data_IF_512874946691
#
_entry.id   IF_512874946691
#
_cell.length_a   1.000
_cell.length_b   1.000
_cell.length_c   1.000
_cell.angle_alpha   90.00
_cell.angle_beta   90.00
_cell.angle_gamma   90.00
#
_symmetry.space_group_name_H-M   'P 1'
#
loop_
_entity.id
_entity.type
_entity.pdbx_description
1 polymer ?
#
# COMPACT_ATOMS: atom_id res chain seq x y z
N UNK A 1 -7.37 -7.97 -18.57
CA UNK A 1 -8.63 -7.56 -18.75
C UNK A 1 -8.90 -6.06 -17.65
N UNK A 2 -8.29 -6.31 -16.16
CA UNK A 2 -7.95 -5.21 -15.42
C UNK A 2 -7.14 -4.03 -15.82
N UNK A 3 -6.38 -4.33 -16.73
CA UNK A 3 -5.56 -2.81 -17.19
C UNK A 3 -7.13 -2.07 -18.07
N UNK A 4 -7.61 -3.48 -19.28
CA UNK A 4 -8.53 -2.82 -19.73
C UNK A 4 -9.90 -1.75 -19.17
N UNK A 5 -9.82 -2.29 -18.21
CA UNK A 5 -11.12 -1.61 -17.38
C UNK A 5 -10.16 -0.18 -16.59
N UNK A 6 -9.14 -0.19 -15.98
CA UNK A 6 -8.33 0.88 -15.58
C UNK A 6 -8.50 2.00 -16.77
N UNK A 7 -7.83 1.56 -17.78
CA UNK A 7 -7.67 2.19 -19.12
C UNK A 7 -9.16 3.25 -19.34
N UNK A 8 -10.02 2.63 -19.94
CA UNK A 8 -11.56 2.99 -19.82
C UNK A 8 -11.72 3.86 -18.92
N UNK A 9 -11.76 3.96 -17.60
CA UNK A 9 -11.76 4.78 -16.31
C UNK A 9 -11.18 5.79 -15.95
N UNK A 10 -11.18 6.26 -15.18
CA UNK A 10 -10.32 7.33 -14.28
C UNK A 10 -8.57 7.40 -15.03
N UNK A 11 -8.52 6.66 -14.97
CA UNK A 11 -6.60 6.59 -15.51
C UNK A 11 -6.58 7.28 -17.00
N UNK A 12 -7.76 6.47 -17.56
CA UNK A 12 -6.81 7.97 -18.83
C UNK A 12 -7.27 9.57 -18.71
N UNK A 13 -7.75 10.01 -17.69
CA UNK A 13 -7.96 11.56 -17.44
C UNK A 13 -6.65 12.31 -16.13
N UNK A 14 -6.11 11.11 -15.45
CA UNK A 14 -5.23 11.48 -14.40
C UNK A 14 -3.75 11.11 -15.10
N UNK A 15 -3.00 12.01 -14.86
CA UNK A 15 -1.46 11.65 -15.01
C UNK A 15 -0.86 10.32 -14.77
N UNK A 16 -0.18 9.48 -16.11
CA UNK A 16 0.22 8.37 -16.07
C UNK A 16 1.54 8.59 -15.97
N UNK A 17 2.01 7.41 -15.29
CA UNK A 17 3.72 7.13 -15.53
C UNK A 17 3.78 5.89 -16.14
N UNK A 18 4.93 5.27 -16.58
CA UNK A 18 5.50 4.43 -16.78
C UNK A 18 6.11 3.19 -15.57
N UNK A 19 5.95 1.97 -15.28
CA UNK A 19 6.19 1.39 -14.27
C UNK A 19 7.52 0.82 -14.71
N UNK A 20 8.39 0.68 -13.54
CA UNK A 20 9.53 0.70 -13.85
C UNK A 20 10.53 -0.79 -14.01
N UNK A 21 9.63 -1.37 -13.52
CA UNK A 21 9.84 -2.93 -13.88
C UNK A 21 8.75 -3.62 -14.89
N UNK A 22 7.04 -3.79 -14.23
CA UNK A 22 6.62 -4.11 -15.05
C UNK A 22 6.23 -3.77 -15.89
N UNK A 23 5.37 -3.66 -17.21
CA UNK A 23 4.58 -3.24 -18.14
C UNK A 23 3.07 -2.72 -17.84
N UNK A 24 2.91 -1.73 -17.25
CA UNK A 24 1.99 -1.34 -16.75
C UNK A 24 2.11 0.19 -16.26
N UNK A 25 0.98 0.76 -16.28
CA UNK A 25 0.74 2.35 -15.75
C UNK A 25 0.78 2.51 -14.30
N UNK A 26 0.95 3.43 -14.33
CA UNK A 26 1.26 4.12 -12.60
C UNK A 26 0.39 5.17 -12.23
N UNK A 27 0.38 5.55 -11.52
CA UNK A 27 0.06 7.02 -11.21
C UNK A 27 0.57 7.78 -10.39
N UNK A 28 1.42 8.80 -11.33
CA UNK A 28 2.62 9.73 -10.74
C UNK A 28 2.22 10.26 -9.51
N UNK A 29 0.81 10.69 -9.81
CA UNK A 29 0.41 11.73 -7.90
C UNK A 29 0.44 10.81 -6.58
N UNK A 30 0.49 9.43 -6.93
CA UNK A 30 0.27 8.76 -5.79
C UNK A 30 1.87 8.47 -4.87
N UNK A 31 1.62 8.99 -3.85
CA UNK A 31 2.81 8.89 -3.11
C UNK A 31 3.68 7.86 -2.97
N UNK A 32 2.78 6.69 -3.10
CA UNK A 32 3.43 5.49 -3.27
C UNK A 32 2.73 4.52 -4.61
N UNK A 33 3.63 3.77 -4.90
CA UNK A 33 3.41 2.60 -6.41
C UNK A 33 4.16 1.32 -5.91
N UNK A 34 3.02 0.33 -6.02
CA UNK A 34 3.92 -0.92 -5.81
C UNK A 34 3.54 -1.79 -7.02
N UNK A 35 5.02 -1.84 -7.95
CA UNK A 35 5.13 -2.82 -9.06
C UNK A 35 4.89 -4.26 -8.81
N UNK A 36 3.50 -5.19 -9.39
CA UNK A 36 3.54 -6.30 -8.88
C UNK A 36 3.54 -7.26 -10.13
N UNK A 37 3.98 -8.43 -9.84
CA UNK A 37 3.68 -9.29 -10.82
C UNK A 37 2.73 -10.62 -10.69
N UNK A 38 1.89 -10.50 -11.12
CA UNK A 38 1.00 -11.20 -11.22
C UNK A 38 1.25 -12.88 -11.40
N UNK A 39 1.10 -13.65 -9.78
CA UNK A 39 1.53 -14.95 -10.33
C UNK A 39 -0.21 -16.05 -9.59
N UNK A 40 -0.78 -15.85 -9.76
CA UNK A 40 -1.81 -16.65 -9.29
C UNK A 40 -3.18 -15.87 -9.39
N UNK A 41 -4.28 -16.29 -10.22
CA UNK A 41 -5.41 -15.75 -10.06
C UNK A 41 -6.72 -16.94 -9.56
N UNK A 42 -7.09 -16.77 -8.32
CA UNK A 42 -8.02 -17.16 -7.86
C UNK A 42 -9.41 -17.07 -8.12
N UNK A 43 -10.68 -17.72 -9.04
CA UNK A 43 -11.85 -17.08 -9.14
C UNK A 43 -12.55 -17.46 -7.58
N UNK A 44 -13.26 -16.42 -6.95
CA UNK A 44 -14.25 -16.33 -6.24
C UNK A 44 -15.42 -16.14 -6.18
N UNK A 45 -15.97 -16.43 -7.18
CA UNK A 45 -17.78 -16.22 -7.88
C UNK A 45 -17.84 -14.97 -8.60
N UNK A 46 -18.07 -13.97 -7.63
CA UNK A 46 -18.35 -12.50 -7.76
C UNK A 46 -17.08 -11.76 -7.81
N UNK A 47 -16.13 -12.12 -7.32
CA UNK A 47 -14.58 -11.47 -7.58
C UNK A 47 -13.61 -12.72 -7.77
N UNK A 48 -12.39 -11.74 -8.36
CA UNK A 48 -11.24 -12.46 -8.45
C UNK A 48 -10.58 -12.57 -7.27
N UNK A 49 -9.53 -13.32 -6.74
CA UNK A 49 -8.50 -12.77 -5.91
C UNK A 49 -7.24 -13.09 -6.74
N UNK A 50 -6.08 -11.87 -6.67
CA UNK A 50 -5.21 -12.08 -7.34
C UNK A 50 -4.05 -12.40 -6.26
N UNK A 51 -3.22 -13.13 -6.66
CA UNK A 51 -2.17 -13.25 -5.79
C UNK A 51 -0.36 -12.87 -6.54
N UNK A 52 0.25 -11.70 -6.26
CA UNK A 52 1.09 -11.59 -6.92
C UNK A 52 2.90 -10.91 -6.38
N UNK A 53 3.46 -11.58 -6.69
CA UNK A 53 5.24 -11.01 -6.74
C UNK A 53 5.15 -9.48 -6.25
N UNK A 54 5.84 -8.83 -5.21
CA UNK A 54 6.25 -7.24 -5.47
C UNK A 54 7.96 -7.54 -6.01
N UNK A 55 7.50 -6.84 -7.00
CA UNK A 55 8.91 -7.06 -7.70
C UNK A 55 9.31 -5.46 -7.52
N UNK A 56 9.05 -4.15 -7.31
CA UNK A 56 9.84 -2.95 -7.28
C UNK A 56 8.31 -2.02 -6.17
N UNK A 57 9.21 -1.09 -5.49
CA UNK A 57 8.46 -0.29 -5.06
C UNK A 57 9.04 1.10 -5.06
N UNK A 58 7.85 2.40 -4.96
CA UNK A 58 8.58 3.72 -5.77
C UNK A 58 7.50 4.37 -4.83
N UNK A 59 8.51 5.44 -3.63
CA UNK A 59 7.60 5.72 -2.86
C UNK A 59 8.49 7.96 -3.42
N UNK A 60 7.42 8.18 -2.66
CA UNK A 60 7.66 10.16 -3.00
C UNK A 60 9.03 10.35 -2.19
N UNK A 61 9.95 10.73 -2.26
CA UNK A 61 10.89 11.35 -1.22
C UNK A 61 10.46 12.13 -0.09
N UNK A 62 9.29 13.09 -0.51
CA UNK A 62 9.08 14.28 0.40
C UNK A 62 8.53 12.98 1.90
N UNK A 63 7.69 12.00 1.49
CA UNK A 63 7.44 11.15 2.12
C UNK A 63 8.88 10.28 3.24
N UNK A 64 9.69 10.73 2.73
CA UNK A 64 11.00 9.33 3.43
C UNK A 64 11.51 10.40 4.86
N UNK A 65 12.15 9.69 5.64
CA UNK A 65 12.58 10.32 7.27
C UNK A 65 14.15 10.97 6.39
N UNK A 66 14.63 12.04 6.09
CA UNK A 66 15.76 12.31 5.82
C UNK A 66 17.08 11.76 6.54
N UNK A 67 16.81 11.23 7.89
CA UNK A 67 17.81 10.86 9.09
C UNK A 67 18.06 9.47 8.57
N UNK A 68 16.75 8.83 9.01
CA UNK A 68 17.29 7.06 8.72
C UNK A 68 16.33 6.30 7.16
N UNK A 69 16.26 7.55 6.14
CA UNK A 69 15.01 7.30 5.07
C UNK A 69 14.27 6.17 5.18
N UNK A 70 13.26 5.96 6.05
CA UNK A 70 12.18 5.71 6.28
C UNK A 70 10.94 6.43 5.81
N UNK A 71 9.77 4.75 5.23
CA UNK A 71 8.85 6.00 4.43
C UNK A 71 7.87 6.01 5.54
N UNK A 72 7.46 7.30 5.88
CA UNK A 72 6.76 7.86 6.85
C UNK A 72 5.05 8.07 6.28
N UNK A 73 4.67 6.23 6.57
CA UNK A 73 3.17 6.32 5.97
C UNK A 73 2.20 7.77 6.16
N UNK A 74 2.06 7.66 7.92
CA UNK A 74 1.17 8.47 8.31
C UNK A 74 0.65 9.86 7.18
N UNK A 75 2.46 10.73 6.89
CA UNK A 75 2.20 11.47 5.99
C UNK A 75 1.72 12.03 4.79
N UNK A 76 1.69 10.58 4.51
CA UNK A 76 0.88 9.92 2.82
C UNK A 76 -0.70 10.18 3.45
N UNK A 77 -1.19 10.02 4.51
CA UNK A 77 -2.49 10.46 4.73
C UNK A 77 -3.48 9.23 3.65
N UNK A 78 -2.87 7.96 3.82
CA UNK A 78 -3.08 7.00 2.93
C UNK A 78 -5.03 7.03 3.62
N UNK A 79 -6.12 6.02 2.59
CA UNK A 79 -7.16 5.87 2.58
C UNK A 79 -7.14 4.67 3.17
N UNK A 80 -8.85 4.40 4.41
CA UNK A 80 -8.96 2.97 4.84
C UNK A 80 -10.26 3.07 4.51
N UNK A 81 -10.45 1.71 3.50
CA UNK A 81 -11.57 1.23 3.43
C UNK A 81 -12.46 0.25 4.05
N UNK A 82 -13.63 0.79 5.13
CA UNK A 82 -13.55 -0.57 6.28
C UNK A 82 -15.25 0.01 6.34
N UNK A 83 -16.06 -1.26 6.80
CA UNK A 83 -17.54 -1.33 6.36
C UNK A 83 -18.68 -0.35 5.69
N UNK A 84 -18.01 -0.20 4.39
CA UNK A 84 -18.70 0.61 3.58
C UNK A 84 -18.01 1.89 3.01
N UNK A 85 -17.66 2.22 3.83
CA UNK A 85 -17.01 3.98 3.99
C UNK A 85 -15.29 3.84 4.02
N UNK A 86 -14.50 5.35 3.47
CA UNK A 86 -13.40 5.58 3.36
C UNK A 86 -13.02 6.44 4.94
N UNK A 87 -11.88 6.19 5.01
CA UNK A 87 -11.71 6.82 6.27
C UNK A 87 -10.27 7.02 6.60
N UNK A 88 -9.44 8.06 6.95
CA UNK A 88 -8.24 8.69 7.21
C UNK A 88 -7.29 7.77 8.14
N UNK A 89 -6.27 7.63 8.50
CA UNK A 89 -5.58 6.95 9.47
C UNK A 89 -6.10 7.49 10.70
N UNK A 90 -5.91 7.17 11.64
CA UNK A 90 -5.90 8.09 13.07
C UNK A 90 -4.61 7.91 13.69
N UNK A 91 -4.33 7.83 14.83
CA UNK A 91 -3.03 8.37 15.36
C UNK A 91 -1.80 7.07 15.27
N UNK A 92 -0.90 6.57 15.36
CA UNK A 92 -0.33 5.39 15.67
C UNK A 92 -0.70 4.76 17.53
N UNK A 93 -1.37 3.66 17.24
CA UNK A 93 -1.10 2.77 18.77
C UNK A 93 -0.57 1.78 19.00
N UNK A 94 0.78 1.49 17.83
CA UNK A 94 1.04 0.75 18.22
C UNK A 94 2.43 0.87 17.34
N UNK A 95 3.33 -0.75 17.63
CA UNK A 95 4.82 -0.69 16.32
C UNK A 95 4.60 -1.43 16.28
N UNK A 96 5.37 -1.78 15.03
CA UNK A 96 5.89 -3.37 14.49
C UNK A 96 6.74 -4.04 15.76
N UNK A 97 5.98 -5.49 15.33
CA UNK A 97 6.36 -6.36 16.35
C UNK A 97 5.63 -6.33 18.05
N UNK A 98 4.96 -5.04 18.01
CA UNK A 98 4.44 -4.97 19.39
C UNK A 98 3.18 -6.29 19.97
N UNK A 99 2.68 -6.84 18.94
CA UNK A 99 1.35 -8.12 19.62
C UNK A 99 2.93 -9.35 20.12
N UNK A 100 3.90 -9.21 19.81
CA UNK A 100 4.51 -10.42 20.36
C UNK A 100 5.76 -9.66 21.13
N UNK A 101 5.64 -8.57 21.64
CA UNK A 101 6.61 -7.82 22.85
C UNK A 101 6.06 -8.43 24.27
N UNK A 102 5.28 -9.84 24.21
CA UNK A 102 4.64 -10.55 25.40
C UNK A 102 5.41 -10.24 26.67
N UNK A 103 6.79 -10.60 26.58
CA UNK A 103 7.31 -10.65 27.73
C UNK A 103 7.88 -9.36 27.85
N UNK A 104 8.35 -8.44 27.35
CA UNK A 104 8.81 -7.27 27.72
C UNK A 104 7.84 -6.51 28.72
N UNK A 105 6.60 -6.19 27.99
CA UNK A 105 5.32 -5.37 28.01
C UNK A 105 4.68 -5.89 29.68
N UNK A 106 4.95 -7.46 29.82
CA UNK A 106 4.71 -8.23 30.95
C UNK A 106 5.23 -7.64 32.22
N UNK A 107 6.73 -7.60 32.01
CA UNK A 107 7.26 -7.12 33.20
C UNK A 107 7.30 -5.79 33.47
N UNK A 108 7.15 -4.94 32.32
CA UNK A 108 6.28 -3.75 32.54
C UNK A 108 5.04 -3.19 33.72
N UNK A 109 4.29 -4.52 33.16
CA UNK A 109 3.29 -4.36 33.71
C UNK A 109 2.99 -4.67 34.92
N UNK A 110 3.98 -5.65 34.98
CA UNK A 110 4.06 -5.58 36.50
C UNK A 110 4.74 -5.09 37.53
N UNK A 111 5.85 -4.29 36.88
CA UNK A 111 6.66 -3.35 37.74
C UNK A 111 5.65 -2.36 37.84
#
# INVERSE_FOLDING_TARGET
EMQRSLVGSEMCIRDRGKAKIVNAPIIEESPLCIECRVKEIISLGSHDMFIADVVNVKADDKYLNGETGKFELSQANPLVYVHGGYFELGPKIGKFGWSVEKNRMRTKEKA
#
